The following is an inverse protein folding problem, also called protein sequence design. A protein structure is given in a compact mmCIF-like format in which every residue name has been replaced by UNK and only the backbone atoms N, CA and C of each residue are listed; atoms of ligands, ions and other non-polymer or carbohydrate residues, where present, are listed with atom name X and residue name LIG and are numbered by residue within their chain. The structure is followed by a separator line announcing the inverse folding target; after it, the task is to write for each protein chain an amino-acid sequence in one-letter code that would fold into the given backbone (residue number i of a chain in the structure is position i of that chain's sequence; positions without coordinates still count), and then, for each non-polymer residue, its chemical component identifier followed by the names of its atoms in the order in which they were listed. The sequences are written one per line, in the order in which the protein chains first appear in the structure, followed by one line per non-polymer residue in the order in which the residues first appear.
data_IF_867051139720
#
_entry.id   IF_867051139720
#
_cell.length_a   1.000
_cell.length_b   1.000
_cell.length_c   1.000
_cell.angle_alpha   90.00
_cell.angle_beta   90.00
_cell.angle_gamma   90.00
#
_symmetry.space_group_name_H-M   'P 1'
#
loop_
_entity.id
_entity.type
_entity.pdbx_description
1 polymer ?
#
# COMPACT_ATOMS: atom_id res chain seq x y z
N UNK A 1 -18.29 -29.75 -18.35
CA UNK A 1 -19.05 -28.52 -18.11
C UNK A 1 -17.88 -27.64 -17.49
N UNK A 2 -17.10 -26.91 -17.92
CA UNK A 2 -15.97 -26.03 -17.67
C UNK A 2 -16.30 -24.71 -17.78
N UNK A 3 -15.82 -24.09 -16.45
CA UNK A 3 -14.97 -22.67 -16.68
C UNK A 3 -15.69 -21.47 -17.22
N UNK A 4 -16.94 -21.39 -17.59
CA UNK A 4 -17.61 -20.91 -18.29
C UNK A 4 -17.50 -19.15 -17.30
N UNK A 5 -17.39 -19.09 -15.96
CA UNK A 5 -17.56 -18.00 -15.22
C UNK A 5 -16.39 -17.24 -15.03
N UNK A 6 -15.36 -17.05 -15.65
CA UNK A 6 -14.62 -15.93 -15.18
C UNK A 6 -15.08 -14.62 -15.66
N UNK A 7 -15.79 -14.41 -17.07
CA UNK A 7 -16.59 -13.59 -17.53
C UNK A 7 -17.51 -12.89 -16.46
N UNK A 8 -18.48 -14.00 -15.73
CA UNK A 8 -19.43 -13.95 -14.95
C UNK A 8 -18.52 -12.92 -13.56
N UNK A 9 -17.59 -13.07 -13.33
CA UNK A 9 -17.03 -12.55 -12.13
C UNK A 9 -16.92 -11.15 -12.30
N UNK A 10 -16.39 -10.81 -14.32
CA UNK A 10 -16.06 -9.30 -14.33
C UNK A 10 -16.98 -8.90 -14.08
N UNK A 11 -18.62 -9.84 -14.64
CA UNK A 11 -19.75 -8.28 -15.29
C UNK A 11 -20.15 -7.89 -13.49
N UNK A 12 -20.25 -8.89 -12.61
CA UNK A 12 -20.31 -8.78 -11.19
C UNK A 12 -19.70 -7.34 -10.16
N UNK A 13 -18.12 -7.08 -10.88
CA UNK A 13 -17.21 -6.67 -10.79
C UNK A 13 -18.30 -5.34 -11.30
N UNK A 14 -18.23 -5.11 -12.32
CA UNK A 14 -18.81 -3.81 -13.09
C UNK A 14 -20.16 -3.17 -12.20
N UNK A 15 -21.25 -4.15 -11.78
CA UNK A 15 -22.39 -3.59 -11.28
C UNK A 15 -21.70 -3.83 -10.04
N UNK A 16 -20.94 -3.69 -8.82
CA UNK A 16 -20.55 -3.25 -7.80
C UNK A 16 -19.76 -2.07 -8.04
N UNK A 17 -19.28 -1.81 -9.03
CA UNK A 17 -18.46 -0.59 -9.21
C UNK A 17 -19.15 0.54 -9.51
N UNK A 18 -20.08 0.03 -10.39
CA UNK A 18 -21.77 1.34 -10.68
C UNK A 18 -22.07 1.77 -9.20
N UNK A 19 -22.95 0.47 -8.13
CA UNK A 19 -23.82 0.41 -7.38
C UNK A 19 -23.07 1.14 -6.46
N UNK A 20 -21.33 0.92 -5.93
CA UNK A 20 -20.73 1.79 -4.81
C UNK A 20 -20.11 2.79 -5.12
N UNK A 21 -19.92 3.32 -6.61
CA UNK A 21 -18.87 4.29 -7.09
C UNK A 21 -17.25 3.85 -7.28
N UNK A 22 -16.54 4.03 -8.11
CA UNK A 22 -15.11 3.62 -7.94
C UNK A 22 -14.21 4.56 -6.47
N UNK A 23 -14.67 5.69 -5.98
CA UNK A 23 -14.08 5.88 -4.60
C UNK A 23 -14.28 4.89 -3.75
N UNK A 24 -15.78 4.40 -3.63
CA UNK A 24 -15.71 3.85 -2.32
C UNK A 24 -15.53 2.61 -2.72
N UNK A 25 -15.15 1.44 -2.87
CA UNK A 25 -15.11 0.13 -3.12
C UNK A 25 -13.25 0.32 -2.93
N UNK A 26 -12.50 1.24 -3.27
CA UNK A 26 -11.03 1.16 -2.88
C UNK A 26 -10.90 1.59 -1.46
N UNK A 27 -11.62 3.24 -1.53
CA UNK A 27 -11.70 3.44 -0.04
C UNK A 27 -11.84 2.30 1.23
N UNK A 28 -13.47 1.70 0.93
CA UNK A 28 -13.60 0.26 1.63
C UNK A 28 -12.46 -0.52 1.86
N UNK A 29 -11.66 -1.06 0.68
CA UNK A 29 -11.14 -2.06 0.38
C UNK A 29 -9.99 -1.99 1.30
N UNK A 30 -9.39 -0.48 1.28
CA UNK A 30 -8.23 -0.12 1.91
C UNK A 30 -8.67 0.19 3.72
N UNK A 31 -9.75 0.37 4.16
CA UNK A 31 -10.42 -0.01 5.47
C UNK A 31 -10.03 -1.07 5.94
N UNK A 32 -10.82 -1.93 5.52
CA UNK A 32 -10.78 -3.46 5.56
C UNK A 32 -9.17 -3.80 5.33
N UNK A 33 -8.97 -4.09 4.67
CA UNK A 33 -7.37 -4.44 4.42
C UNK A 33 -6.12 -4.15 5.03
N UNK A 34 -6.38 -2.90 5.85
CA UNK A 34 -5.56 -2.56 6.85
C UNK A 34 -5.92 -2.72 8.38
N UNK A 35 -7.17 -3.04 8.58
CA UNK A 35 -8.00 -4.05 9.44
C UNK A 35 -7.42 -5.42 9.52
N UNK A 36 -7.62 -6.14 8.52
CA UNK A 36 -7.16 -7.62 8.44
C UNK A 36 -5.58 -7.72 7.98
N UNK A 37 -4.79 -6.68 7.80
CA UNK A 37 -3.26 -6.63 7.82
C UNK A 37 -2.99 -7.13 9.65
N UNK A 38 -3.46 -6.04 10.32
CA UNK A 38 -3.59 -5.94 11.81
C UNK A 38 -3.75 -7.54 12.10
N UNK A 39 -4.93 -7.92 12.13
CA UNK A 39 -5.78 -9.28 12.54
C UNK A 39 -4.27 -10.33 11.62
N UNK A 40 -4.21 -10.29 10.71
CA UNK A 40 -3.72 -11.25 9.67
C UNK A 40 -1.53 -11.34 10.61
N UNK A 41 -0.98 -10.03 10.96
CA UNK A 41 0.01 -10.04 11.99
C UNK A 41 0.26 -10.62 13.37
N UNK A 42 -1.25 -10.25 13.62
CA UNK A 42 -1.21 -10.74 15.58
C UNK A 42 -1.66 -12.36 15.21
N UNK A 43 -2.55 -12.95 13.97
CA UNK A 43 -2.69 -14.13 14.11
C UNK A 43 -1.38 -15.32 13.33
N UNK A 44 -0.73 -14.38 12.53
CA UNK A 44 0.37 -14.95 11.99
C UNK A 44 1.50 -15.19 13.35
N UNK A 45 1.99 -13.88 13.88
CA UNK A 45 2.64 -14.26 15.27
C UNK A 45 2.42 -15.22 16.58
N UNK A 46 1.10 -15.35 16.86
CA UNK A 46 0.41 -16.82 17.22
C UNK A 46 1.28 -18.30 16.34
N UNK A 47 0.52 -18.37 15.47
CA UNK A 47 1.24 -19.04 14.76
C UNK A 47 2.54 -19.13 14.28
N UNK A 48 3.84 -18.48 14.47
CA UNK A 48 4.79 -18.28 13.58
C UNK A 48 5.90 -18.86 16.04
N UNK A 49 5.00 -18.60 17.01
CA UNK A 49 5.43 -18.95 17.92
C UNK A 49 5.90 -20.20 17.98
N UNK A 50 4.91 -20.78 16.86
CA UNK A 50 5.75 -22.87 16.83
C UNK A 50 6.39 -23.03 15.65
N UNK A 51 6.59 -21.90 14.81
CA UNK A 51 7.81 -22.32 13.52
C UNK A 51 8.34 -20.97 12.99
N UNK A 52 9.74 -20.43 13.74
CA UNK A 52 10.97 -19.53 13.25
C UNK A 52 10.46 -19.67 11.52
N UNK A 53 10.19 -18.44 10.97
CA UNK A 53 10.82 -17.81 9.91
C UNK A 53 10.01 -16.75 9.39
N UNK A 54 10.95 -16.03 8.71
CA UNK A 54 11.42 -14.66 8.48
C UNK A 54 10.28 -13.91 8.33
N UNK A 55 10.10 -12.23 7.96
CA UNK A 55 9.25 -11.11 7.17
C UNK A 55 10.65 -10.98 5.84
N UNK A 56 9.76 -11.42 5.03
CA UNK A 56 10.58 -10.74 3.35
C UNK A 56 9.20 -10.51 2.45
N UNK A 57 8.81 -9.02 3.16
CA UNK A 57 7.68 -8.78 1.95
C UNK A 57 7.46 -7.30 2.31
N UNK A 58 8.64 -6.19 2.61
CA UNK A 58 8.96 -4.80 2.32
C UNK A 58 10.02 -4.36 1.25
N UNK A 59 10.22 -5.10 0.62
CA UNK A 59 11.05 -4.50 -1.03
C UNK A 59 10.32 -3.42 -1.15
N UNK A 60 10.40 -2.41 -0.74
CA UNK A 60 11.11 -1.12 -1.70
C UNK A 60 10.79 -0.94 -2.96
N UNK A 61 9.18 -0.65 -3.68
CA UNK A 61 9.26 0.11 -4.49
C UNK A 61 9.66 1.23 -4.47
N UNK A 62 10.68 2.06 -5.18
CA UNK A 62 11.50 3.33 -5.45
C UNK A 62 10.46 3.76 -6.10
N UNK A 63 9.91 5.03 -5.78
CA UNK A 63 10.22 6.13 -6.43
C UNK A 63 10.64 7.66 -5.88
N UNK A 64 11.54 7.84 -6.91
CA UNK A 64 12.63 9.05 -6.15
C UNK A 64 12.11 9.95 -7.29
N UNK A 65 12.75 11.53 -6.89
CA UNK A 65 13.45 11.88 -5.99
C UNK A 65 13.74 13.15 -4.97
N UNK A 66 14.21 13.13 -3.72
CA UNK A 66 14.94 14.42 -3.49
C UNK A 66 15.05 15.46 -4.19
N UNK A 67 14.31 16.70 -4.11
CA UNK A 67 14.47 18.28 -5.16
C UNK A 67 15.78 18.94 -3.68
N UNK A 68 17.47 18.85 -4.12
CA UNK A 68 17.96 19.78 -3.73
C UNK A 68 17.87 20.97 -3.99
N UNK A 69 17.23 22.11 -3.69
CA UNK A 69 16.84 23.35 -4.21
C UNK A 69 17.79 24.02 -3.31
N UNK A 70 18.77 24.13 -3.37
CA UNK A 70 20.00 25.09 -2.58
C UNK A 70 19.80 26.03 -2.59
N UNK A 71 18.81 27.09 -2.26
CA UNK A 71 18.62 28.61 -1.80
C UNK A 71 19.09 28.53 -0.65
N UNK A 72 20.44 29.27 -0.65
CA UNK A 72 20.68 29.78 0.78
C UNK A 72 22.43 29.73 0.76
N UNK A 73 23.10 30.38 -0.08
CA UNK A 73 24.58 30.77 -0.23
C UNK A 73 24.95 31.74 -1.24
N UNK A 74 24.24 33.01 -0.67
CA UNK A 74 24.72 34.03 -0.68
C UNK A 74 24.15 35.04 0.65
N UNK A 75 25.19 35.83 1.25
CA UNK A 75 25.04 36.50 2.54
C UNK A 75 25.22 35.91 3.70
N UNK A 76 26.13 35.77 4.06
CA UNK A 76 26.97 35.98 5.21
C UNK A 76 28.75 35.24 5.39
N UNK A 77 29.65 35.92 5.14
CA UNK A 77 30.99 35.94 5.63
C UNK A 77 32.07 37.14 5.12
N UNK A 78 31.51 38.21 4.94
CA UNK A 78 32.42 39.42 4.62
C UNK A 78 32.72 40.16 6.15
N UNK A 79 33.14 39.10 7.39
CA UNK A 79 33.37 39.31 8.51
C UNK A 79 34.47 38.75 9.12
N UNK A 80 35.46 38.62 8.47
CA UNK A 80 36.71 38.81 9.02
C UNK A 80 38.06 38.67 8.11
N UNK A 81 38.61 40.55 7.90
CA UNK A 81 39.64 40.64 7.32
C UNK A 81 39.68 41.93 9.21
#
# INVERSE_FOLDING_TARGET
MGAMSWWHWAIVAIVVIVLFGSKKLPEAARGLGQSLRIFKSEVAEMQNDGKKAAPEASRELTAKPVDPGTGQSADDVKKSA
#
